data_IF_501057458135
#
_entry.id   IF_501057458135
#
_cell.length_a   1.000
_cell.length_b   1.000
_cell.length_c   1.000
_cell.angle_alpha   90.00
_cell.angle_beta   90.00
_cell.angle_gamma   90.00
#
_symmetry.space_group_name_H-M   'P 1'
#
loop_
_entity.id
_entity.type
_entity.pdbx_description
1 polymer ?
#
# COMPACT_ATOMS: atom_id res chain seq x y z
N UNK A 1 -23.69 -16.24 -23.74
CA UNK A 1 -22.56 -16.44 -23.32
C UNK A 1 -23.20 -16.34 -21.54
N UNK A 2 -22.85 -17.70 -21.01
CA UNK A 2 -23.21 -17.67 -19.80
C UNK A 2 -22.02 -16.71 -18.45
N UNK A 3 -22.53 -15.95 -18.02
CA UNK A 3 -22.05 -15.16 -17.19
C UNK A 3 -21.03 -15.55 -16.46
N UNK A 4 -19.93 -15.35 -15.98
CA UNK A 4 -18.98 -15.77 -15.14
C UNK A 4 -19.78 -15.43 -13.64
N UNK A 5 -19.58 -16.49 -12.57
CA UNK A 5 -20.23 -16.45 -11.40
C UNK A 5 -19.29 -15.30 -10.59
N UNK A 6 -19.30 -14.18 -10.72
CA UNK A 6 -18.68 -13.01 -9.89
C UNK A 6 -19.38 -12.87 -9.03
N UNK A 7 -19.14 -12.90 -7.59
CA UNK A 7 -19.19 -12.33 -6.59
C UNK A 7 -20.27 -11.08 -6.63
N UNK A 8 -21.50 -10.82 -5.86
CA UNK A 8 -22.37 -10.61 -6.41
C UNK A 8 -21.53 -8.60 -5.96
N UNK A 9 -21.16 -8.70 -5.25
CA UNK A 9 -20.72 -7.39 -4.92
C UNK A 9 -19.53 -7.05 -5.25
N UNK A 10 -18.94 -7.71 -6.53
CA UNK A 10 -18.15 -7.02 -7.29
C UNK A 10 -18.60 -7.03 -8.95
N UNK A 11 -20.16 -7.11 -9.18
CA UNK A 11 -20.48 -6.64 -10.23
C UNK A 11 -20.54 -5.61 -10.90
N UNK A 12 -20.42 -4.19 -9.89
CA UNK A 12 -20.78 -3.06 -10.37
C UNK A 12 -19.33 -2.09 -10.40
N UNK A 13 -18.39 -2.98 -9.70
CA UNK A 13 -16.82 -2.73 -9.26
C UNK A 13 -16.56 -1.72 -11.13
N UNK A 14 -15.45 -0.66 -10.68
CA UNK A 14 -14.45 -0.83 -12.21
C UNK A 14 -13.24 -0.64 -11.49
N UNK A 15 -11.87 -1.60 -12.19
CA UNK A 15 -10.88 -1.68 -11.61
C UNK A 15 -10.07 0.09 -11.72
N UNK A 16 -9.62 -0.32 -10.18
CA UNK A 16 -8.94 0.90 -9.69
C UNK A 16 -7.54 1.37 -10.89
N UNK A 17 -7.55 2.78 -10.86
CA UNK A 17 -6.07 3.12 -12.21
C UNK A 17 -6.46 4.32 -12.38
N UNK A 18 -5.27 5.64 -12.55
CA UNK A 18 -5.13 6.79 -13.63
C UNK A 18 -5.28 6.03 -14.66
N UNK A 19 -5.57 6.90 -15.41
CA UNK A 19 -5.73 6.26 -17.42
C UNK A 19 -3.74 6.93 -17.29
N UNK A 20 -3.25 5.88 -18.03
CA UNK A 20 -2.11 6.24 -18.31
C UNK A 20 -1.78 6.65 -20.00
N UNK A 21 -1.95 8.16 -19.71
CA UNK A 21 -1.83 8.98 -20.80
C UNK A 21 -0.55 9.88 -21.48
N UNK A 22 -0.44 9.42 -22.39
CA UNK A 22 1.39 10.04 -23.44
C UNK A 22 1.22 11.17 -23.55
N UNK A 23 1.60 12.29 -22.23
CA UNK A 23 1.49 13.89 -22.39
C UNK A 23 3.13 14.22 -21.83
N UNK A 24 3.34 15.20 -22.59
CA UNK A 24 4.65 15.86 -22.18
C UNK A 24 5.14 16.30 -20.95
N UNK A 25 4.13 16.46 -20.14
CA UNK A 25 3.85 16.73 -18.20
C UNK A 25 2.88 15.91 -17.19
N UNK A 26 3.55 15.18 -16.82
CA UNK A 26 2.82 14.34 -15.91
C UNK A 26 3.36 14.74 -14.53
N UNK A 27 1.95 15.05 -13.90
CA UNK A 27 1.63 15.83 -12.28
C UNK A 27 0.81 14.76 -12.20
N UNK A 28 0.11 13.33 -12.18
CA UNK A 28 -0.96 13.27 -11.74
C UNK A 28 -0.99 12.24 -10.52
N UNK A 29 0.41 11.69 -10.44
CA UNK A 29 0.85 10.54 -9.29
C UNK A 29 2.03 11.28 -8.52
N UNK A 30 2.36 11.18 -7.45
CA UNK A 30 2.90 12.07 -5.99
C UNK A 30 4.37 10.83 -6.39
N UNK A 31 4.60 10.96 -7.89
CA UNK A 31 6.09 9.83 -7.76
C UNK A 31 7.28 11.41 -7.72
N UNK A 32 8.41 11.18 -7.71
CA UNK A 32 9.55 11.42 -7.63
C UNK A 32 9.94 12.02 -9.02
N UNK A 33 9.82 13.58 -9.14
CA UNK A 33 10.24 13.63 -10.43
C UNK A 33 11.82 13.42 -11.09
N UNK A 34 12.82 13.50 -9.73
CA UNK A 34 14.21 12.85 -10.77
C UNK A 34 14.49 11.56 -10.87
N UNK A 35 14.84 11.41 -11.89
CA UNK A 35 15.43 10.21 -12.30
C UNK A 35 16.67 9.33 -11.05
N UNK A 36 16.56 8.17 -11.06
CA UNK A 36 17.53 7.51 -10.34
C UNK A 36 18.89 7.96 -11.24
N UNK A 37 20.31 8.12 -9.76
CA UNK A 37 21.14 8.22 -10.29
C UNK A 37 22.19 7.28 -10.87
N UNK A 38 23.06 7.55 -12.03
CA UNK A 38 23.80 6.46 -12.44
C UNK A 38 24.52 5.58 -11.80
N UNK A 39 24.72 5.76 -10.34
CA UNK A 39 25.34 5.10 -9.38
C UNK A 39 24.19 4.50 -8.80
N UNK A 40 22.84 4.68 -8.72
CA UNK A 40 21.55 4.00 -8.13
C UNK A 40 21.38 3.16 -8.97
N UNK A 41 21.39 2.97 -10.57
CA UNK A 41 21.00 2.32 -11.44
C UNK A 41 22.28 1.44 -11.65
N UNK A 42 23.10 1.19 -11.52
CA UNK A 42 24.49 0.95 -11.65
C UNK A 42 24.60 -0.78 -10.32
N UNK A 43 23.74 -0.17 -9.20
CA UNK A 43 24.48 -0.53 -8.24
C UNK A 43 22.91 -2.09 -8.04
N UNK A 44 22.08 -1.37 -8.88
CA UNK A 44 20.67 -2.62 -8.97
C UNK A 44 20.64 -3.15 -9.74
N UNK A 45 21.27 -3.05 -10.98
CA UNK A 45 21.42 -3.74 -11.92
C UNK A 45 22.58 -5.01 -11.45
N UNK A 46 23.58 -4.69 -10.35
CA UNK A 46 24.56 -5.43 -10.26
C UNK A 46 24.27 -6.64 -9.32
N UNK A 47 23.15 -5.47 -8.07
CA UNK A 47 22.45 -6.67 -6.67
C UNK A 47 21.25 -7.75 -7.55
N UNK A 48 20.77 -6.98 -8.84
CA UNK A 48 19.77 -7.82 -9.62
C UNK A 48 20.56 -9.19 -10.06
N UNK A 49 21.30 -8.98 -11.20
CA UNK A 49 22.33 -10.29 -11.62
C UNK A 49 23.16 -10.93 -10.54
N UNK A 50 23.33 -10.52 -9.36
CA UNK A 50 23.87 -11.43 -8.19
C UNK A 50 22.38 -12.26 -8.04
N UNK A 51 21.22 -11.65 -7.73
CA UNK A 51 20.57 -12.44 -7.54
C UNK A 51 19.79 -13.55 -7.98
N UNK A 52 20.09 -13.33 -9.32
CA UNK A 52 19.54 -14.08 -10.80
C UNK A 52 20.37 -15.53 -10.97
N UNK A 53 21.52 -15.30 -10.61
CA UNK A 53 22.27 -16.97 -9.94
C UNK A 53 21.45 -18.06 -9.23
N UNK A 54 20.40 -17.53 -8.30
CA UNK A 54 20.02 -18.52 -7.42
C UNK A 54 18.33 -18.60 -7.40
N UNK A 55 17.91 -17.91 -9.25
CA UNK A 55 16.18 -17.88 -9.00
C UNK A 55 15.94 -19.40 -9.06
N UNK A 56 16.53 -20.69 -9.24
CA UNK A 56 15.98 -21.68 -8.78
C UNK A 56 15.84 -22.08 -7.24
N UNK A 57 15.52 -21.31 -6.52
CA UNK A 57 15.25 -21.28 -5.35
C UNK A 57 14.46 -20.24 -4.59
N UNK A 58 13.69 -20.65 -3.33
CA UNK A 58 13.29 -19.69 -2.63
C UNK A 58 13.88 -18.88 -2.40
N UNK A 59 13.86 -17.50 -2.65
CA UNK A 59 14.26 -16.01 -1.45
C UNK A 59 14.62 -16.34 0.16
N UNK A 60 15.23 -15.97 0.76
CA UNK A 60 15.01 -15.30 2.42
C UNK A 60 13.55 -15.15 2.60
N UNK A 61 12.46 -16.00 2.97
CA UNK A 61 10.96 -15.65 3.56
C UNK A 61 10.97 -14.44 4.17
N UNK A 62 11.77 -14.11 5.14
CA UNK A 62 11.64 -13.44 6.08
C UNK A 62 12.20 -11.67 5.92
N UNK A 63 13.05 -11.42 4.56
CA UNK A 63 13.56 -10.31 4.17
C UNK A 63 14.45 -9.92 4.96
N UNK A 64 15.45 -10.55 5.76
CA UNK A 64 15.65 -10.29 6.97
C UNK A 64 16.84 -8.93 6.85
N UNK A 65 17.69 -9.09 5.62
CA UNK A 65 18.94 -8.10 5.52
C UNK A 65 17.88 -6.57 4.93
N UNK A 66 16.52 -6.94 4.33
CA UNK A 66 15.97 -5.75 4.05
C UNK A 66 15.44 -5.28 5.11
N UNK A 67 15.06 -5.64 5.95
CA UNK A 67 14.57 -5.26 7.07
C UNK A 67 15.12 -4.52 7.82
N UNK A 68 16.53 -4.82 8.19
CA UNK A 68 18.02 -4.99 8.81
C UNK A 68 17.89 -3.00 8.20
N UNK A 69 18.28 -3.38 6.62
CA UNK A 69 18.79 -1.97 6.09
C UNK A 69 17.38 -0.76 6.24
N UNK A 70 16.20 -1.50 6.23
CA UNK A 70 15.56 -0.40 6.55
C UNK A 70 15.03 0.40 8.03
N UNK A 71 14.96 -0.71 9.01
CA UNK A 71 15.33 -0.06 10.23
C UNK A 71 16.64 0.83 10.89
N UNK A 72 17.81 0.86 10.32
CA UNK A 72 18.84 1.50 9.80
C UNK A 72 18.63 2.79 9.13
N UNK A 73 18.25 3.16 8.36
CA UNK A 73 17.50 3.92 7.38
C UNK A 73 16.51 4.90 8.21
N UNK A 74 15.33 4.29 8.93
CA UNK A 74 14.59 4.94 9.26
C UNK A 74 15.16 5.76 11.19
N UNK A 75 16.17 4.42 11.71
CA UNK A 75 16.78 5.28 12.73
C UNK A 75 15.68 5.14 14.20
N UNK A 76 16.03 5.66 14.91
CA UNK A 76 15.07 6.20 16.31
C UNK A 76 15.09 4.77 17.43
N UNK A 77 16.18 4.11 17.18
CA UNK A 77 16.28 2.68 17.93
C UNK A 77 15.74 2.25 17.44
N UNK A 78 14.89 1.38 16.34
CA UNK A 78 14.35 0.59 15.50
C UNK A 78 15.15 -0.78 15.15
N UNK A 79 14.49 -1.78 15.35
CA UNK A 79 15.31 -3.26 15.33
C UNK A 79 14.72 -3.85 13.96
N UNK A 80 15.10 -4.92 13.29
CA UNK A 80 14.54 -5.60 12.28
C UNK A 80 13.11 -6.31 12.60
N UNK A 81 13.08 -6.38 14.05
CA UNK A 81 11.69 -6.83 14.38
C UNK A 81 10.38 -6.07 14.49
N UNK A 82 10.76 -4.97 14.52
CA UNK A 82 9.70 -3.99 14.79
C UNK A 82 9.82 -3.51 13.54
N UNK A 83 10.16 -3.97 12.12
CA UNK A 83 9.86 -3.69 10.49
C UNK A 83 9.39 -5.42 9.83
N UNK A 84 8.40 -4.66 9.29
CA UNK A 84 7.60 -5.46 8.19
C UNK A 84 7.57 -4.76 6.31
N UNK A 85 8.28 -5.86 5.90
CA UNK A 85 8.11 -5.01 4.10
C UNK A 85 7.33 -6.30 3.38
N UNK A 86 6.79 -5.72 2.28
CA UNK A 86 5.30 -6.23 1.65
C UNK A 86 5.77 -5.41 0.15
N UNK A 87 5.23 -6.07 -1.13
CA UNK A 87 4.87 -5.12 -2.30
C UNK A 87 4.31 -4.12 -2.35
N UNK A 88 5.02 -2.92 -1.87
CA UNK A 88 4.64 -1.63 -1.68
C UNK A 88 3.41 -1.57 -0.28
N UNK A 89 2.76 -0.38 -0.03
CA UNK A 89 1.98 -0.02 1.03
C UNK A 89 1.26 -0.75 0.91
N UNK A 90 0.42 -1.11 -0.44
CA UNK A 90 -0.74 -1.65 -1.13
C UNK A 90 -0.96 -3.42 -0.03
N UNK A 91 0.21 -4.01 -0.35
CA UNK A 91 -0.11 -5.17 0.61
C UNK A 91 0.13 -5.30 1.87
N UNK A 92 0.92 -4.14 2.31
CA UNK A 92 1.28 -4.00 3.71
C UNK A 92 -0.10 -3.85 4.36
N UNK A 93 -1.12 -2.72 3.67
CA UNK A 93 -1.95 -2.44 4.15
C UNK A 93 -3.38 -3.51 3.86
N UNK A 94 -3.38 -4.35 2.75
CA UNK A 94 -4.08 -5.40 2.70
C UNK A 94 -3.94 -6.54 3.84
N UNK A 95 -2.79 -6.97 3.87
CA UNK A 95 -2.53 -8.02 5.23
C UNK A 95 -2.31 -7.48 6.61
N UNK A 96 -2.52 -5.81 7.07
CA UNK A 96 -3.08 -5.28 8.77
C UNK A 96 -4.57 -5.57 8.35
N UNK A 97 -5.51 -5.39 7.25
CA UNK A 97 -6.60 -5.80 7.39
C UNK A 97 -7.10 -6.75 7.00
N UNK A 98 -6.15 -8.22 6.58
CA UNK A 98 -6.26 -9.30 6.73
C UNK A 98 -6.32 -9.89 8.08
N UNK A 99 -5.48 -9.16 8.84
CA UNK A 99 -5.03 -9.83 10.43
C UNK A 99 -5.52 -8.90 11.69
N UNK A 100 -5.96 -7.61 10.99
CA UNK A 100 -6.64 -7.17 12.14
C UNK A 100 -8.20 -6.18 11.51
N UNK A 101 -8.37 -6.47 10.44
CA UNK A 101 -10.22 -6.40 9.75
C UNK A 101 -10.79 -7.23 10.11
N UNK A 102 -11.27 -7.59 8.30
CA UNK A 102 -12.23 -8.60 7.93
C UNK A 102 -13.71 -9.28 8.11
N UNK A 103 -14.40 -10.13 7.63
CA UNK A 103 -15.85 -10.55 8.24
C UNK A 103 -15.99 -10.26 9.49
N UNK A 104 -17.15 -8.73 9.70
CA UNK A 104 -17.34 -8.50 10.77
C UNK A 104 -16.82 -7.71 11.65
N UNK A 105 -16.06 -6.96 10.79
CA UNK A 105 -15.14 -6.11 11.64
C UNK A 105 -15.01 -5.09 10.83
N UNK A 106 -15.05 -3.44 11.60
CA UNK A 106 -15.04 -2.46 11.00
C UNK A 106 -13.38 -1.60 10.90
N UNK A 107 -12.69 -0.08 9.74
CA UNK A 107 -12.26 0.61 9.42
C UNK A 107 -12.58 1.39 9.39
N UNK A 108 -12.12 2.20 10.14
CA UNK A 108 -12.77 3.75 10.40
C UNK A 108 -11.71 4.89 9.52
N UNK A 109 -12.07 5.80 9.01
CA UNK A 109 -11.25 6.66 8.28
C UNK A 109 -11.68 8.45 8.53
N UNK A 110 -10.82 9.29 7.83
CA UNK A 110 -11.83 10.85 8.00
C UNK A 110 -11.62 11.24 6.57
N UNK A 111 -12.75 11.04 5.64
CA UNK A 111 -12.51 11.81 4.44
C UNK A 111 -12.43 13.51 3.99
N UNK A 112 -12.13 14.40 3.17
CA UNK A 112 -10.83 13.12 1.94
C UNK A 112 -9.68 12.95 2.58
N UNK A 113 -9.49 11.54 1.58
CA UNK A 113 -8.16 11.00 2.13
C UNK A 113 -7.75 9.96 1.27
N UNK A 114 -6.66 8.83 1.33
CA UNK A 114 -6.14 8.24 0.55
C UNK A 114 -7.31 7.54 0.05
N UNK A 115 -7.58 7.30 -1.63
CA UNK A 115 -8.47 6.63 -2.08
C UNK A 115 -8.17 5.39 -2.09
N UNK A 116 -7.16 4.43 -1.89
CA UNK A 116 -6.80 3.03 -1.48
C UNK A 116 -7.50 2.68 -0.92
N UNK A 117 -7.68 3.28 0.82
CA UNK A 117 -8.38 2.79 2.13
C UNK A 117 -9.34 2.21 1.82
N UNK A 118 -10.45 2.75 1.09
CA UNK A 118 -12.01 2.17 1.32
C UNK A 118 -11.64 0.47 0.31
N UNK A 119 -10.67 0.70 -0.63
CA UNK A 119 -10.27 -0.36 -1.71
C UNK A 119 -9.74 -1.59 -0.97
N UNK A 120 -8.94 -1.14 -0.21
CA UNK A 120 -8.26 -2.47 1.41
C UNK A 120 -9.17 -3.02 1.78
N UNK A 121 -10.18 -2.03 2.34
CA UNK A 121 -11.15 -2.90 3.39
C UNK A 121 -12.20 -3.36 2.29
N UNK A 122 -12.52 -2.94 1.34
CA UNK A 122 -13.39 -4.19 0.57
C UNK A 122 -12.63 -5.35 -0.18
N UNK A 123 -11.73 -5.24 -0.51
CA UNK A 123 -10.66 -6.41 -0.72
C UNK A 123 -10.63 -7.19 0.58
N UNK A 124 -10.51 -6.98 1.89
CA UNK A 124 -10.30 -7.88 2.85
C UNK A 124 -12.23 -8.13 3.45
N UNK A 125 -12.89 -7.45 2.79
CA UNK A 125 -14.65 -7.79 3.78
C UNK A 125 -14.28 -7.20 4.76
N UNK A 126 -13.55 -6.14 5.07
CA UNK A 126 -14.03 -5.33 6.66
C UNK A 126 -14.63 -4.02 6.22
N UNK A 127 -15.69 -3.86 7.03
CA UNK A 127 -16.77 -2.38 6.94
C UNK A 127 -15.97 -1.45 6.63
N UNK A 128 -16.44 -0.63 6.43
CA UNK A 128 -15.68 1.05 5.95
C UNK A 128 -16.65 1.71 6.57
N UNK A 129 -16.49 2.86 7.08
CA UNK A 129 -16.27 4.26 7.66
C UNK A 129 -15.87 5.42 7.76
N UNK A 130 -16.37 6.08 6.57
CA UNK A 130 -15.87 7.48 6.77
C UNK A 130 -16.32 8.59 7.12
N UNK A 131 -15.61 9.23 7.99
CA UNK A 131 -15.76 10.11 9.20
C UNK A 131 -15.56 11.50 7.90
N UNK A 132 -15.82 12.73 8.49
CA UNK A 132 -15.63 13.82 7.81
C UNK A 132 -14.52 14.54 8.61
N UNK A 133 -13.71 15.05 7.55
CA UNK A 133 -12.75 16.26 8.32
C UNK A 133 -13.45 17.61 8.60
N UNK A 134 -12.45 18.78 9.03
CA UNK A 134 -12.87 20.05 9.25
C UNK A 134 -12.63 20.95 7.50
N UNK A 135 -13.37 22.29 7.47
CA UNK A 135 -13.78 22.84 6.13
C UNK A 135 -12.18 22.91 5.57
N UNK A 136 -11.28 22.87 6.70
CA UNK A 136 -9.86 23.12 6.07
C UNK A 136 -9.09 22.17 5.71
N UNK A 137 -9.48 21.29 5.72
CA UNK A 137 -9.17 19.54 5.49
C UNK A 137 -8.28 19.09 6.85
N UNK A 138 -8.03 19.65 8.14
CA UNK A 138 -7.64 19.40 8.95
C UNK A 138 -8.71 18.04 9.62
N UNK A 139 -7.94 17.65 10.66
CA UNK A 139 -8.92 16.42 11.50
C UNK A 139 -9.40 17.00 12.31
N UNK A 140 -11.01 16.86 12.14
CA UNK A 140 -12.04 17.39 13.34
C UNK A 140 -12.01 16.55 14.56
N UNK A 141 -11.46 16.50 15.89
CA UNK A 141 -11.17 15.55 16.90
C UNK A 141 -12.36 15.25 17.79
N UNK A 142 -13.33 16.29 17.48
CA UNK A 142 -14.80 16.16 18.39
C UNK A 142 -15.30 15.04 17.39
N UNK A 143 -15.68 15.28 16.35
CA UNK A 143 -16.28 14.54 15.44
C UNK A 143 -15.34 13.14 15.19
N UNK A 144 -13.89 13.11 15.31
CA UNK A 144 -13.13 11.75 15.61
C UNK A 144 -13.92 11.14 16.69
N UNK A 145 -13.50 11.92 17.46
CA UNK A 145 -14.35 11.05 18.71
C UNK A 145 -15.16 10.28 18.81
N UNK A 146 -16.37 11.08 19.08
CA UNK A 146 -17.71 10.36 18.72
C UNK A 146 -17.95 9.26 17.69
N UNK A 147 -16.82 8.83 17.02
CA UNK A 147 -17.20 7.39 15.86
C UNK A 147 -16.41 6.65 16.16
N UNK A 148 -15.94 6.39 17.48
CA UNK A 148 -14.85 5.59 18.03
C UNK A 148 -15.73 4.98 19.13
#
# INVERSE_FOLDING_TARGET
MTELPLRPELRDSVPYGAPQIDVPVRLNTNENPYPPSDAMVEAVAEAAATAARELNRYPDREAWALREALAGYLGHGLRPEGVWAANGSNEVMLQLLQAFGGPGRTALSFAPTYSMYPEYARDSHTRWVAGHRAADFTLDLEHAVELV
#
